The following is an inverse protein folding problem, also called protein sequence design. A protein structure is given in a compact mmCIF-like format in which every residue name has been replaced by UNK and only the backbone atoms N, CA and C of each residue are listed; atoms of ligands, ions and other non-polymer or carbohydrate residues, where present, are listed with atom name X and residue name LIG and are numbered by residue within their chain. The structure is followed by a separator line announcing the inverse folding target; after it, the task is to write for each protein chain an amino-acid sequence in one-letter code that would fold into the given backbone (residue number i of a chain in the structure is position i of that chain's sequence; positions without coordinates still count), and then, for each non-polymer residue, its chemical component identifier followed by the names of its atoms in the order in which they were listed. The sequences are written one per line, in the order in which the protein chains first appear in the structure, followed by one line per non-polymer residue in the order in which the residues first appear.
data_IF_956208092879
#
_entry.id   IF_956208092879
#
_cell.length_a   1.000
_cell.length_b   1.000
_cell.length_c   1.000
_cell.angle_alpha   90.00
_cell.angle_beta   90.00
_cell.angle_gamma   90.00
#
_symmetry.space_group_name_H-M   'P 1'
#
loop_
_entity.id
_entity.type
_entity.pdbx_description
1 polymer ?
#
# COMPACT_ATOMS: atom_id res chain seq x y z
N UNK A 1 9.69 17.63 3.97
CA UNK A 1 8.32 17.12 3.48
C UNK A 1 8.06 15.51 4.13
N UNK A 2 6.79 15.41 4.98
CA UNK A 2 6.64 14.56 5.73
C UNK A 2 6.13 13.00 4.47
N UNK A 3 6.83 11.82 4.65
CA UNK A 3 6.09 11.34 3.85
C UNK A 3 5.26 10.58 4.80
N UNK A 4 3.84 10.14 3.88
CA UNK A 4 2.60 9.44 3.78
C UNK A 4 2.98 8.46 4.63
N UNK A 5 2.32 8.16 5.96
CA UNK A 5 2.42 6.26 6.24
C UNK A 5 0.98 5.47 6.18
N UNK A 6 1.32 4.44 5.58
CA UNK A 6 0.39 3.48 5.45
C UNK A 6 1.15 2.04 6.60
N UNK A 7 -0.14 2.65 7.92
CA UNK A 7 -0.21 1.30 8.77
C UNK A 7 -0.84 0.52 8.89
N UNK A 8 -2.05 0.23 8.16
CA UNK A 8 -3.12 -0.95 7.93
C UNK A 8 -3.25 -0.90 6.53
N UNK A 9 -3.38 -2.24 6.36
CA UNK A 9 -3.99 -3.54 5.02
C UNK A 9 -5.08 -3.53 5.13
N UNK A 10 -6.40 -3.10 4.00
CA UNK A 10 -7.81 -3.76 3.94
C UNK A 10 -7.55 -4.88 2.87
N UNK A 11 -8.30 -5.64 3.01
CA UNK A 11 -8.20 -6.78 1.72
C UNK A 11 -9.16 -6.29 0.95
N UNK A 12 -9.44 -6.24 -0.62
CA UNK A 12 -10.11 -6.39 -1.89
C UNK A 12 -11.60 -6.37 -1.45
N UNK A 13 -12.79 -5.34 -1.24
CA UNK A 13 -13.82 -5.27 -0.55
C UNK A 13 -14.55 -4.96 0.73
N UNK A 14 -13.30 -4.85 1.20
CA UNK A 14 -13.59 -4.04 2.45
C UNK A 14 -12.85 -2.83 2.61
N UNK A 15 -12.93 -2.11 2.24
CA UNK A 15 -12.83 -1.01 1.33
C UNK A 15 -12.69 -0.04 0.15
N UNK A 16 -13.43 1.53 0.44
CA UNK A 16 -13.89 2.03 -0.92
C UNK A 16 -12.98 2.13 -1.74
N UNK A 17 -12.22 1.28 -3.07
CA UNK A 17 -11.81 1.51 -3.98
C UNK A 17 -11.33 2.57 -4.77
N UNK A 18 -13.01 3.11 -4.77
CA UNK A 18 -13.31 4.70 -5.25
C UNK A 18 -12.14 5.74 -4.99
N UNK A 19 -12.51 5.43 -3.51
CA UNK A 19 -11.70 6.74 -2.38
C UNK A 19 -10.00 6.59 -2.31
N UNK A 20 -9.50 5.57 -3.49
CA UNK A 20 -8.21 5.67 -3.48
C UNK A 20 -7.22 6.81 -4.09
N UNK A 21 -6.35 7.07 -3.68
CA UNK A 21 -5.69 8.48 -3.93
C UNK A 21 -4.50 8.10 -4.97
N UNK A 22 -4.12 6.81 -5.11
CA UNK A 22 -3.43 6.04 -5.90
C UNK A 22 -3.08 4.69 -6.20
N UNK A 23 -2.38 4.08 -6.36
CA UNK A 23 -1.83 2.80 -6.43
C UNK A 23 -0.81 2.27 -6.90
N UNK A 24 0.02 1.18 -6.20
CA UNK A 24 1.47 0.41 -6.11
C UNK A 24 1.21 -0.81 -6.89
N UNK A 25 2.17 -0.65 -8.50
CA UNK A 25 2.27 -1.91 -8.75
C UNK A 25 3.68 -2.79 -8.07
N UNK A 26 3.39 -3.98 -7.72
CA UNK A 26 4.69 -5.14 -7.13
C UNK A 26 4.13 -6.20 -7.95
N UNK A 27 6.04 -6.58 -7.89
CA UNK A 27 6.26 -7.80 -8.13
C UNK A 27 5.74 -8.84 -7.09
N UNK A 28 5.67 -10.39 -7.59
CA UNK A 28 4.74 -11.08 -6.36
C UNK A 28 5.88 -11.60 -5.95
N UNK A 29 7.03 -11.46 -5.93
CA UNK A 29 8.34 -11.59 -4.43
C UNK A 29 8.21 -10.62 -3.72
N UNK A 30 7.72 -9.34 -3.54
CA UNK A 30 7.61 -8.24 -3.27
C UNK A 30 6.53 -7.71 -2.70
N UNK A 31 5.66 -9.07 -2.66
CA UNK A 31 3.93 -8.82 -2.41
C UNK A 31 3.99 -9.05 -0.39
N UNK A 32 5.29 -10.04 0.16
CA UNK A 32 5.49 -10.35 1.27
C UNK A 32 6.10 -9.21 2.13
N UNK A 33 5.44 -8.06 2.39
CA UNK A 33 5.87 -7.16 3.11
C UNK A 33 5.55 -6.56 4.44
N UNK A 34 6.48 -6.06 5.92
CA UNK A 34 6.55 -5.29 6.66
C UNK A 34 6.13 -3.89 6.57
N UNK A 35 7.50 -3.62 6.22
CA UNK A 35 7.76 -2.09 6.19
C UNK A 35 9.26 -2.00 5.11
N UNK A 36 8.39 -0.88 3.94
CA UNK A 36 9.08 -0.41 3.32
C UNK A 36 8.81 0.56 2.26
N UNK A 37 9.40 1.28 1.54
CA UNK A 37 9.01 2.42 1.22
C UNK A 37 8.51 2.25 -0.79
N UNK A 38 7.52 2.55 -0.56
CA UNK A 38 6.58 2.30 -2.19
C UNK A 38 6.24 3.88 -3.01
N UNK A 39 6.85 3.69 -4.05
CA UNK A 39 6.45 4.75 -5.23
C UNK A 39 5.16 4.32 -5.44
N UNK A 40 4.28 4.82 -5.55
CA UNK A 40 2.84 5.03 -6.44
C UNK A 40 3.10 5.34 -7.81
N UNK A 41 1.94 4.54 -8.40
CA UNK A 41 2.19 5.00 -10.16
C UNK A 41 2.02 5.59 -10.06
N UNK A 42 2.46 6.44 -11.63
CA UNK A 42 2.25 7.76 -12.31
C UNK A 42 2.74 8.87 -11.31
N UNK A 43 2.20 9.87 -11.24
CA UNK A 43 2.63 11.02 -10.35
C UNK A 43 2.70 11.08 -9.06
N UNK A 44 2.00 9.49 -8.37
CA UNK A 44 1.46 9.52 -7.03
C UNK A 44 2.73 9.45 -5.74
N UNK A 45 3.79 10.32 -6.16
CA UNK A 45 4.84 10.02 -5.04
C UNK A 45 5.14 9.00 -4.41
N UNK A 46 5.67 9.23 -3.41
CA UNK A 46 6.42 7.99 -2.22
C UNK A 46 5.55 7.88 -0.54
N UNK A 47 5.06 6.40 -0.79
CA UNK A 47 4.10 6.37 1.06
C UNK A 47 5.48 5.32 1.95
N UNK A 48 5.24 5.43 2.82
CA UNK A 48 5.71 4.62 3.67
C UNK A 48 4.78 3.26 4.38
N UNK A 49 5.24 2.17 3.91
CA UNK A 49 4.58 0.60 4.65
C UNK A 49 4.93 0.47 5.73
N UNK A 50 4.54 0.37 6.96
CA UNK A 50 4.49 0.10 8.14
C UNK A 50 3.52 -0.52 8.87
N UNK A 51 3.89 -1.58 8.54
CA UNK A 51 2.38 -2.68 9.12
C UNK A 51 2.99 -3.62 10.40
N UNK A 52 1.81 -3.92 11.48
CA UNK A 52 2.63 -4.44 12.67
C UNK A 52 3.22 -5.47 12.34
N UNK A 53 2.72 -6.28 11.35
CA UNK A 53 2.93 -7.84 10.89
C UNK A 53 3.23 -7.63 9.66
N UNK A 54 4.36 -8.26 8.82
CA UNK A 54 4.99 -8.67 7.36
C UNK A 54 3.33 -9.40 6.74
N UNK A 55 2.37 -8.62 5.81
CA UNK A 55 1.55 -8.76 5.24
C UNK A 55 1.77 -9.07 3.89
N UNK A 56 1.05 -10.26 3.04
CA UNK A 56 0.88 -10.34 1.93
C UNK A 56 0.09 -9.42 1.32
N UNK A 57 0.39 -8.77 0.39
CA UNK A 57 -0.63 -7.75 -0.05
C UNK A 57 -1.18 -8.49 -1.34
N UNK A 58 -2.04 -8.53 -1.82
CA UNK A 58 -3.12 -9.34 -2.38
C UNK A 58 -3.09 -7.68 -3.82
N UNK A 59 -3.71 -8.77 -5.03
CA UNK A 59 -4.45 -7.23 -6.08
C UNK A 59 -5.34 -7.10 -5.70
N UNK A 60 -5.73 -5.51 -5.83
CA UNK A 60 -6.80 -4.53 -4.80
C UNK A 60 -6.69 -4.17 -3.47
N UNK A 61 -6.03 -5.03 -2.69
CA UNK A 61 -6.31 -4.39 -1.41
C UNK A 61 -5.78 -3.28 -0.86
N UNK A 62 -5.97 -2.55 -0.25
CA UNK A 62 -5.82 -0.83 0.37
C UNK A 62 -5.46 -0.93 1.47
N UNK A 63 -4.48 0.23 1.13
CA UNK A 63 -3.51 0.51 2.36
C UNK A 63 -3.77 2.05 2.94
N UNK A 64 -4.12 1.92 3.96
CA UNK A 64 -4.50 3.54 4.98
C UNK A 64 -3.75 4.68 4.96
N UNK A 65 -4.11 5.44 4.31
CA UNK A 65 -3.22 6.69 4.31
C UNK A 65 -3.46 7.94 5.20
#
# INVERSE_FOLDING_TARGET
MTVARATQCFRAGEWPASAARGTVTLAFADRHRRRVRLTLDGAGGEIMLDLPRATRLLDGDGLQL
#
